data_IF_584357166737
#
_entry.id   IF_584357166737
#
_cell.length_a   1.000
_cell.length_b   1.000
_cell.length_c   1.000
_cell.angle_alpha   90.00
_cell.angle_beta   90.00
_cell.angle_gamma   90.00
#
_symmetry.space_group_name_H-M   'P 1'
#
loop_
_entity.id
_entity.type
_entity.pdbx_description
1 polymer ?
#
# COMPACT_ATOMS: atom_id res chain seq x y z
N UNK A 1 17.13 -10.58 -7.94
CA UNK A 1 17.08 -8.87 -7.06
C UNK A 1 15.84 -9.22 -5.65
N UNK A 2 15.20 -9.68 -6.04
CA UNK A 2 14.93 -9.23 -4.77
C UNK A 2 15.13 -10.75 -3.57
N UNK A 3 15.05 -11.20 -3.71
CA UNK A 3 15.96 -12.70 -3.25
C UNK A 3 16.52 -12.46 -2.26
N UNK A 4 17.82 -11.50 -3.35
CA UNK A 4 19.00 -10.73 -2.52
C UNK A 4 18.91 -10.40 -1.89
N UNK A 5 18.23 -9.20 -1.83
CA UNK A 5 17.36 -8.20 -1.24
C UNK A 5 17.33 -8.58 0.56
N UNK A 6 16.57 -9.96 0.35
CA UNK A 6 15.93 -10.46 1.51
C UNK A 6 17.02 -11.25 1.74
N UNK A 7 18.15 -11.95 1.46
CA UNK A 7 18.84 -12.37 2.00
C UNK A 7 20.20 -11.40 2.42
N UNK A 8 20.04 -10.46 2.05
CA UNK A 8 21.54 -9.41 2.79
C UNK A 8 20.81 -8.57 3.58
N UNK A 9 19.21 -8.58 4.08
CA UNK A 9 18.83 -7.35 4.67
C UNK A 9 19.25 -8.21 6.72
N UNK A 10 19.39 -7.39 7.53
CA UNK A 10 19.74 -7.48 8.73
C UNK A 10 18.51 -8.49 9.55
N UNK A 11 18.83 -8.88 10.48
CA UNK A 11 17.87 -9.75 11.68
C UNK A 11 16.85 -8.85 12.02
N UNK A 12 15.31 -9.38 12.08
CA UNK A 12 14.24 -7.84 12.03
C UNK A 12 14.07 -7.18 11.39
N UNK A 13 14.74 -6.61 10.32
CA UNK A 13 14.34 -6.07 8.86
C UNK A 13 13.47 -6.41 8.28
N UNK A 14 12.49 -6.29 7.35
CA UNK A 14 10.82 -6.15 6.89
C UNK A 14 11.59 -5.89 5.88
N UNK A 15 11.36 -6.88 4.29
CA UNK A 15 11.62 -5.97 3.23
C UNK A 15 10.13 -6.36 2.35
N UNK A 16 10.27 -5.36 1.92
CA UNK A 16 8.79 -5.06 1.09
C UNK A 16 8.66 -4.92 -0.68
N UNK A 17 8.30 -5.70 -1.13
CA UNK A 17 7.97 -5.39 -2.99
C UNK A 17 7.11 -3.87 -2.69
N UNK A 18 7.28 -2.80 -3.47
CA UNK A 18 6.28 -1.76 -4.26
C UNK A 18 5.36 -2.72 -5.29
N UNK A 19 4.37 -3.13 -5.24
CA UNK A 19 3.32 -3.50 -6.19
C UNK A 19 2.90 -2.50 -7.31
N UNK A 20 2.17 -1.45 -7.13
CA UNK A 20 1.76 -0.55 -8.23
C UNK A 20 1.65 0.80 -7.32
N UNK A 21 1.99 1.79 -7.89
CA UNK A 21 1.94 3.01 -7.39
C UNK A 21 0.11 3.59 -7.32
N UNK A 22 -0.26 4.34 -6.20
CA UNK A 22 -1.43 4.75 -5.70
C UNK A 22 -2.29 5.68 -6.88
N UNK A 23 -1.03 6.35 -7.39
CA UNK A 23 -1.22 7.52 -8.46
C UNK A 23 -1.43 6.63 -9.75
N UNK A 24 -1.07 5.80 -10.01
CA UNK A 24 -1.71 5.11 -11.80
C UNK A 24 -3.02 3.94 -11.61
N UNK A 25 -3.49 3.98 -12.80
CA UNK A 25 -4.43 3.75 -13.33
C UNK A 25 -4.46 2.58 -14.32
N UNK A 26 -5.65 2.20 -14.82
CA UNK A 26 -5.62 1.17 -15.69
C UNK A 26 -5.02 1.69 -16.60
N UNK A 27 -5.30 2.86 -17.53
CA UNK A 27 -4.72 3.41 -18.25
C UNK A 27 -3.49 3.80 -18.61
N UNK A 28 -2.67 3.62 -17.29
CA UNK A 28 -1.25 4.14 -17.22
C UNK A 28 -0.96 2.53 -17.55
N UNK A 29 -1.33 1.28 -17.25
CA UNK A 29 -0.79 0.01 -17.11
C UNK A 29 -0.80 -0.29 -18.48
N UNK A 30 -2.10 0.12 -19.28
CA UNK A 30 -1.99 -0.24 -20.53
C UNK A 30 -1.17 0.44 -21.84
N UNK A 31 -0.50 2.05 -21.39
CA UNK A 31 0.61 3.06 -21.83
C UNK A 31 2.34 1.84 -21.53
N UNK A 32 1.87 1.37 -20.96
CA UNK A 32 3.25 0.30 -20.37
C UNK A 32 3.16 -0.83 -20.82
N UNK A 33 2.38 -1.45 -21.69
CA UNK A 33 2.19 -3.09 -21.93
C UNK A 33 1.79 -3.78 -21.20
N UNK A 34 1.25 -3.30 -19.87
CA UNK A 34 0.84 -4.17 -19.18
C UNK A 34 -1.03 -4.58 -19.17
N UNK A 35 -1.65 -5.71 -19.69
CA UNK A 35 -2.95 -5.94 -19.53
C UNK A 35 -3.83 -6.29 -18.70
N UNK A 36 -4.74 -6.14 -18.37
CA UNK A 36 -5.40 -6.37 -17.34
C UNK A 36 -6.27 -5.69 -16.76
N UNK A 37 -6.68 -5.31 -15.15
CA UNK A 37 -6.93 -4.30 -14.32
C UNK A 37 -5.72 -4.22 -13.21
N UNK A 38 -5.58 -2.34 -12.71
CA UNK A 38 -4.97 -2.22 -11.54
C UNK A 38 -4.60 -3.72 -10.39
N UNK A 39 -6.01 -4.14 -10.06
CA UNK A 39 -5.93 -5.12 -8.69
C UNK A 39 -5.09 -5.97 -9.53
N UNK A 40 -5.66 -7.04 -10.62
CA UNK A 40 -5.02 -8.14 -11.39
C UNK A 40 -3.07 -7.73 -11.40
N UNK A 41 -2.91 -6.54 -11.36
CA UNK A 41 -1.25 -6.44 -11.53
C UNK A 41 -0.81 -6.34 -10.18
N UNK A 42 -1.53 -5.73 -9.33
CA UNK A 42 -1.17 -5.67 -7.72
C UNK A 42 -1.14 -7.41 -7.20
N UNK A 43 -1.79 -8.38 -7.46
CA UNK A 43 -2.12 -9.72 -7.79
C UNK A 43 -1.33 -10.49 -7.72
N UNK A 44 -0.45 -10.57 -8.85
CA UNK A 44 0.63 -11.14 -9.65
C UNK A 44 2.01 -10.78 -9.06
N UNK A 45 2.00 -8.87 -8.84
CA UNK A 45 2.90 -8.88 -8.36
C UNK A 45 3.02 -9.18 -6.62
N UNK A 46 2.23 -9.43 -6.03
CA UNK A 46 2.39 -9.98 -4.84
C UNK A 46 2.57 -11.48 -4.49
N UNK A 47 2.06 -11.70 -5.28
CA UNK A 47 2.49 -13.52 -5.69
C UNK A 47 4.28 -13.94 -6.19
N UNK A 48 4.39 -12.61 -6.99
CA UNK A 48 5.84 -12.88 -6.92
C UNK A 48 6.84 -12.32 -5.76
N UNK A 49 6.26 -11.24 -5.14
CA UNK A 49 6.50 -10.96 -4.02
C UNK A 49 7.13 -11.64 -2.92
N UNK A 50 5.88 -12.52 -2.46
CA UNK A 50 5.42 -13.54 -1.43
C UNK A 50 6.49 -15.12 -2.10
N UNK A 51 6.59 -15.48 -3.49
CA UNK A 51 7.64 -16.27 -3.78
C UNK A 51 9.11 -16.16 -3.69
N UNK A 52 9.15 -14.78 -3.82
CA UNK A 52 10.57 -14.38 -3.49
C UNK A 52 10.81 -14.37 -1.96
N UNK A 53 10.08 -14.83 -1.24
CA UNK A 53 10.47 -15.14 0.47
C UNK A 53 10.83 -13.54 0.90
N UNK A 54 9.75 -12.34 0.52
CA UNK A 54 9.57 -11.49 0.76
C UNK A 54 8.96 -11.40 2.11
N UNK A 55 8.91 -9.85 3.30
CA UNK A 55 8.31 -9.73 4.24
C UNK A 55 6.26 -9.54 4.08
N UNK A 56 6.13 -8.55 3.03
CA UNK A 56 5.45 -8.26 2.30
C UNK A 56 5.40 -6.97 1.70
N UNK A 57 4.12 -5.78 1.19
CA UNK A 57 4.21 -5.44 0.20
C UNK A 57 3.65 -3.55 0.48
N UNK A 58 4.12 -3.23 -0.44
CA UNK A 58 3.13 -1.80 -0.76
C UNK A 58 2.32 -1.64 -1.65
N UNK A 59 1.26 -1.45 -1.12
CA UNK A 59 -0.35 -1.69 -2.15
C UNK A 59 -1.16 -0.51 -1.54
N UNK A 60 -2.36 -0.80 -2.57
CA UNK A 60 -3.23 0.08 -2.15
C UNK A 60 -4.26 0.04 -1.51
N UNK A 61 -5.41 0.78 -0.29
CA UNK A 61 -6.31 0.33 0.26
C UNK A 61 -7.17 -0.47 -0.29
N UNK A 62 -7.43 -0.42 -1.35
CA UNK A 62 -8.58 -0.94 -2.19
C UNK A 62 -8.06 -2.78 -2.41
N UNK A 63 -6.74 -2.84 -2.51
CA UNK A 63 -6.14 -4.12 -2.97
C UNK A 63 -6.11 -4.95 -1.67
N UNK A 64 -5.63 -4.33 -0.24
CA UNK A 64 -5.24 -5.19 0.45
C UNK A 64 -5.76 -6.44 1.51
N UNK A 65 -7.19 -6.18 0.92
CA UNK A 65 -7.95 -6.96 1.76
C UNK A 65 -7.68 -8.55 0.65
N UNK A 66 -7.97 -8.20 -0.20
CA UNK A 66 -7.72 -9.47 -1.15
C UNK A 66 -6.27 -9.95 -0.89
N UNK A 67 -4.92 -8.99 -1.13
CA UNK A 67 -3.63 -9.45 -0.87
C UNK A 67 -3.71 -10.81 0.41
N UNK A 68 -4.57 -9.38 1.55
CA UNK A 68 -4.52 -10.23 2.85
C UNK A 68 -5.13 -11.68 2.94
N UNK A 69 -5.83 -11.97 2.12
CA UNK A 69 -6.76 -13.21 1.68
C UNK A 69 -5.69 -14.06 1.13
N UNK A 70 -5.27 -13.82 0.42
CA UNK A 70 -4.02 -14.82 -0.31
C UNK A 70 -2.40 -14.85 0.57
N UNK A 71 -2.47 -14.08 1.50
CA UNK A 71 -0.80 -13.82 2.03
C UNK A 71 -1.25 -13.40 3.74
N UNK A 72 -1.42 -14.47 4.25
CA UNK A 72 -2.11 -14.49 5.54
C UNK A 72 -1.07 -13.70 6.58
N UNK A 73 0.31 -14.21 6.68
CA UNK A 73 1.53 -13.40 7.50
C UNK A 73 1.89 -12.62 6.73
N UNK A 74 1.78 -12.10 5.63
CA UNK A 74 2.28 -10.85 4.99
C UNK A 74 1.89 -9.55 5.69
N UNK A 75 3.50 -8.56 5.72
CA UNK A 75 3.34 -7.13 6.53
C UNK A 75 2.88 -6.31 4.85
N UNK A 76 1.85 -5.45 4.82
CA UNK A 76 1.49 -4.83 4.12
C UNK A 76 1.01 -3.28 4.62
N UNK A 77 2.30 -2.50 4.05
CA UNK A 77 2.02 -0.91 3.82
C UNK A 77 0.97 -0.38 3.17
N UNK A 78 0.31 0.47 3.79
CA UNK A 78 -0.64 1.14 3.07
C UNK A 78 -0.42 3.01 2.80
N UNK A 79 -0.01 3.07 1.48
CA UNK A 79 -0.15 4.83 1.43
C UNK A 79 -1.45 5.15 0.88
N UNK A 80 -1.40 6.32 -0.18
CA UNK A 80 -2.46 6.90 -0.30
C UNK A 80 -4.27 7.26 0.04
N UNK A 81 -3.10 7.17 1.38
CA UNK A 81 -4.96 7.46 3.08
C UNK A 81 -5.16 8.74 2.62
N UNK A 82 -6.74 9.06 3.05
CA UNK A 82 -7.43 10.62 2.99
C UNK A 82 -8.41 10.31 3.88
N UNK A 83 -8.90 11.35 4.45
CA UNK A 83 -10.10 11.30 5.80
C UNK A 83 -11.14 11.78 4.97
N UNK A 84 -11.39 12.44 3.59
CA UNK A 84 -12.09 12.69 2.77
C UNK A 84 -11.49 12.09 1.26
N UNK A 85 -12.63 12.17 0.27
CA UNK A 85 -12.81 12.07 -0.94
C UNK A 85 -11.28 12.12 -1.50
N UNK A 86 -10.64 12.02 -2.68
CA UNK A 86 -9.26 11.71 -3.86
C UNK A 86 -9.25 13.27 -4.26
N UNK A 87 -7.54 13.69 -3.28
CA UNK A 87 -7.39 14.69 -3.28
C UNK A 87 -5.77 14.74 -4.09
N UNK A 88 -5.53 15.70 -5.05
CA UNK A 88 -3.99 15.51 -5.83
C UNK A 88 -4.00 14.70 -6.79
N UNK A 89 -3.06 13.81 -7.20
CA UNK A 89 -2.53 12.63 -7.92
C UNK A 89 -3.03 11.44 -7.23
N UNK A 90 -3.52 11.29 -6.00
CA UNK A 90 -4.25 10.01 -5.81
C UNK A 90 -5.50 9.89 -6.78
N UNK A 91 -5.74 8.82 -7.52
CA UNK A 91 -6.35 8.21 -7.95
C UNK A 91 -7.59 6.77 -7.32
N UNK A 92 -6.89 6.18 -6.53
CA UNK A 92 -6.96 4.82 -5.82
C UNK A 92 -6.84 5.30 -3.97
N UNK A 93 -7.53 5.84 -3.34
CA UNK A 93 -8.13 6.23 -2.25
C UNK A 93 -9.11 5.68 -0.84
N UNK A 94 -8.74 5.60 0.18
CA UNK A 94 -9.35 5.01 1.32
C UNK A 94 -9.04 5.72 2.69
N UNK A 95 -9.92 5.44 3.09
CA UNK A 95 -10.09 6.42 4.95
C UNK A 95 -8.63 5.17 5.55
N UNK A 96 -7.94 5.64 6.79
CA UNK A 96 -6.82 4.94 7.21
C UNK A 96 -7.67 3.95 8.30
N UNK A 97 -9.05 4.08 8.63
CA UNK A 97 -9.88 2.95 9.62
C UNK A 97 -9.99 2.01 8.39
N UNK A 98 -10.89 2.16 7.03
CA UNK A 98 -10.45 1.18 6.47
C UNK A 98 -9.42 0.37 5.26
N UNK A 99 -8.26 1.24 5.41
CA UNK A 99 -7.20 0.25 5.30
C UNK A 99 -6.68 -0.44 6.34
N UNK A 100 -7.02 -0.34 7.78
CA UNK A 100 -6.59 -0.98 8.99
C UNK A 100 -8.20 -2.01 8.63
N UNK A 101 -9.04 -2.13 8.49
CA UNK A 101 -10.12 -3.19 8.78
C UNK A 101 -9.72 -3.80 8.06
N UNK A 102 -9.37 -3.51 6.36
CA UNK A 102 -9.15 -4.69 5.48
C UNK A 102 -7.41 -5.26 5.53
N UNK A 103 -6.72 -4.69 6.86
CA UNK A 103 -5.43 -5.60 7.03
C UNK A 103 -4.37 -4.98 7.02
N UNK A 104 -4.24 -3.80 6.50
CA UNK A 104 -2.93 -2.96 6.30
C UNK A 104 -2.22 -2.98 7.94
N UNK A 105 -0.92 -3.29 7.74
CA UNK A 105 -0.05 -3.50 9.30
C UNK A 105 0.90 -2.07 9.11
N UNK A 106 0.99 -1.01 8.47
CA UNK A 106 1.27 0.42 8.23
C UNK A 106 0.45 1.42 7.15
N UNK A 107 -0.10 2.35 8.05
CA UNK A 107 -0.49 2.86 7.19
C UNK A 107 0.21 4.64 6.78
N UNK A 108 0.37 4.61 5.44
CA UNK A 108 1.34 6.07 5.43
C UNK A 108 0.26 7.14 4.83
N UNK A 109 0.83 8.02 5.91
CA UNK A 109 -0.31 9.29 5.77
C UNK A 109 0.91 10.54 5.89
N UNK A 110 1.13 11.06 4.62
CA UNK A 110 1.77 12.63 4.24
C UNK A 110 1.02 13.87 4.27
N UNK A 111 0.55 14.00 3.06
CA UNK A 111 0.08 15.16 2.95
C UNK A 111 -1.31 15.71 3.90
N UNK A 112 -2.09 14.65 4.10
CA UNK A 112 -3.30 14.90 5.53
C UNK A 112 -2.64 15.64 6.35
N UNK A 113 -1.57 15.29 6.56
CA UNK A 113 -0.36 15.54 7.75
C UNK A 113 0.49 16.83 7.96
N UNK A 114 0.76 16.63 6.88
CA UNK A 114 2.33 17.78 6.73
C UNK A 114 1.65 18.68 6.31
N UNK A 115 0.90 19.30 5.27
CA UNK A 115 0.21 20.29 5.06
C UNK A 115 -1.20 20.77 5.96
N UNK A 116 -1.48 20.64 6.82
CA UNK A 116 -2.67 20.82 7.30
C UNK A 116 -1.98 21.99 8.48
N UNK A 117 -2.59 22.84 9.02
CA UNK A 117 -2.82 24.16 9.64
C UNK A 117 -1.73 23.56 11.18
N UNK A 118 -2.25 22.57 11.80
CA UNK A 118 -2.10 22.45 12.40
C UNK A 118 -1.56 20.73 12.39
N UNK A 119 -0.57 19.88 12.15
CA UNK A 119 0.17 19.07 11.80
C UNK A 119 -0.11 17.68 13.06
N UNK A 120 -0.38 18.33 14.06
CA UNK A 120 -0.23 17.87 15.63
C UNK A 120 -1.54 16.83 15.68
N UNK A 121 -2.22 18.41 15.20
CA UNK A 121 -4.10 17.78 15.53
C UNK A 121 -4.30 17.15 14.80
N UNK A 122 -3.89 17.34 13.33
CA UNK A 122 -4.26 16.48 12.48
C UNK A 122 -3.76 14.76 12.33
N UNK A 123 -2.52 14.53 13.38
CA UNK A 123 -2.26 13.15 13.69
C UNK A 123 -3.16 12.79 14.02
N UNK A 124 -3.44 13.44 15.31
CA UNK A 124 -4.13 13.07 16.83
C UNK A 124 -5.48 12.85 16.16
N UNK A 125 -6.27 13.61 14.92
CA UNK A 125 -7.67 13.52 14.41
C UNK A 125 -7.34 12.25 13.92
N UNK A 126 -6.78 11.64 12.92
CA UNK A 126 -6.64 10.65 12.13
C UNK A 126 -6.42 9.29 13.52
N UNK A 127 -5.27 9.18 14.44
CA UNK A 127 -5.22 8.36 15.33
C UNK A 127 -6.96 7.64 15.86
N UNK A 128 -7.58 9.02 16.11
CA UNK A 128 -8.48 8.74 16.92
C UNK A 128 -10.05 7.92 16.07
N UNK A 129 -9.60 7.95 14.59
CA UNK A 129 -10.15 7.08 13.73
C UNK A 129 -9.96 5.56 13.98
N UNK A 130 -9.09 5.39 14.02
CA UNK A 130 -8.21 4.30 14.51
C UNK A 130 -8.76 2.75 15.28
#
# INVERSE_FOLDING_TARGET
MMEDAKAAAAAGTKVVAVTMLTSLDERDLARTGVAGSAHDQVMRLAELAQTAGLDGIVCSGHEVGAVRDQWKDGFFVVPGLRLSGPEGDQKRVVTPRQARDHGAGVLVIGRPISRAEDPVAAARAIEATL
#
